data_IF_081845767736
#
_entry.id   IF_081845767736
#
_cell.length_a   1.000
_cell.length_b   1.000
_cell.length_c   1.000
_cell.angle_alpha   90.00
_cell.angle_beta   90.00
_cell.angle_gamma   90.00
#
_symmetry.space_group_name_H-M   'P 1'
#
loop_
_entity.id
_entity.type
_entity.pdbx_description
1 polymer ?
#
# COMPACT_ATOMS: atom_id res chain seq x y z
N UNK A 1 -42.00 -32.30 18.95
CA UNK A 1 -41.15 -32.32 18.01
C UNK A 1 -41.24 -31.69 16.61
N UNK A 2 -41.96 -30.99 16.14
CA UNK A 2 -42.00 -30.38 15.23
C UNK A 2 -40.75 -30.71 14.32
N UNK A 3 -41.55 -31.38 13.23
CA UNK A 3 -40.29 -31.65 11.66
C UNK A 3 -40.12 -31.12 10.60
N UNK A 4 -38.97 -29.67 10.46
CA UNK A 4 -39.37 -29.24 9.11
C UNK A 4 -39.88 -29.88 8.12
N UNK A 5 -40.93 -28.93 7.25
CA UNK A 5 -41.57 -29.35 6.11
C UNK A 5 -40.03 -29.92 5.17
N UNK A 6 -40.78 -30.65 4.32
CA UNK A 6 -40.03 -30.64 3.36
C UNK A 6 -39.83 -29.41 2.41
N UNK A 7 -40.42 -28.43 2.38
CA UNK A 7 -40.44 -26.79 1.44
C UNK A 7 -39.16 -26.38 2.33
N UNK A 8 -39.16 -26.50 3.85
CA UNK A 8 -38.43 -25.43 4.47
C UNK A 8 -36.92 -26.29 4.49
N UNK A 9 -36.81 -27.43 4.37
CA UNK A 9 -35.51 -28.21 4.04
C UNK A 9 -34.61 -27.99 2.15
N UNK A 10 -35.76 -28.25 1.78
CA UNK A 10 -35.57 -27.96 0.07
C UNK A 10 -35.02 -26.00 0.01
N UNK A 11 -35.72 -25.38 0.42
CA UNK A 11 -35.56 -24.15 0.57
C UNK A 11 -33.88 -23.77 1.27
N UNK A 12 -34.04 -24.20 2.63
CA UNK A 12 -32.35 -23.96 3.26
C UNK A 12 -31.13 -24.65 2.36
N UNK A 13 -31.55 -25.49 1.92
CA UNK A 13 -31.18 -26.31 1.03
C UNK A 13 -30.26 -25.66 -0.15
N UNK A 14 -31.46 -25.05 -1.21
CA UNK A 14 -31.11 -23.76 -2.13
C UNK A 14 -30.33 -22.31 -1.70
N UNK A 15 -30.65 -22.26 -0.47
CA UNK A 15 -30.11 -21.06 0.51
C UNK A 15 -28.48 -21.74 0.80
N UNK A 16 -28.51 -22.70 1.02
CA UNK A 16 -26.71 -22.68 1.13
C UNK A 16 -25.83 -22.89 0.11
N UNK A 17 -26.54 -23.51 -0.86
CA UNK A 17 -25.75 -23.73 -2.40
C UNK A 17 -25.89 -22.15 -2.82
N UNK A 18 -27.06 -21.14 -2.95
CA UNK A 18 -26.48 -20.14 -3.45
C UNK A 18 -25.49 -19.16 -2.90
N UNK A 19 -25.30 -19.16 -1.37
CA UNK A 19 -24.12 -18.83 -0.66
C UNK A 19 -22.83 -19.63 -0.81
N UNK A 20 -22.76 -20.55 -1.62
CA UNK A 20 -21.76 -21.16 -1.47
C UNK A 20 -21.00 -20.96 -3.57
N UNK A 21 -21.94 -20.51 -3.44
CA UNK A 21 -22.26 -20.31 -5.10
C UNK A 21 -20.73 -19.15 -5.01
N UNK A 22 -22.05 -18.05 -4.29
CA UNK A 22 -21.30 -16.48 -3.92
C UNK A 22 -20.31 -16.60 -3.38
N UNK A 23 -19.88 -17.30 -2.52
CA UNK A 23 -18.67 -17.08 -1.93
C UNK A 23 -17.35 -17.71 -3.14
N UNK A 24 -17.88 -18.63 -3.93
CA UNK A 24 -17.28 -19.43 -5.05
C UNK A 24 -17.08 -18.19 -5.42
N UNK A 25 -17.84 -17.80 -6.69
CA UNK A 25 -17.33 -17.08 -7.68
C UNK A 25 -17.93 -16.01 -7.75
N UNK A 26 -18.53 -15.00 -6.66
CA UNK A 26 -18.59 -14.18 -6.58
C UNK A 26 -17.30 -13.19 -6.61
N UNK A 27 -16.84 -12.28 -7.32
CA UNK A 27 -15.86 -11.23 -7.14
C UNK A 27 -15.53 -10.68 -5.79
N UNK A 28 -13.87 -10.46 -5.14
CA UNK A 28 -14.22 -10.30 -3.86
C UNK A 28 -14.15 -8.55 -4.22
N UNK A 29 -15.31 -8.05 -4.46
CA UNK A 29 -16.01 -6.54 -4.32
C UNK A 29 -14.43 -5.46 -3.68
N UNK A 30 -13.49 -5.01 -3.92
CA UNK A 30 -12.93 -4.21 -3.08
C UNK A 30 -13.40 -2.92 -3.37
N UNK A 31 -12.60 -2.09 -2.06
CA UNK A 31 -13.46 -0.79 -2.39
C UNK A 31 -12.31 0.16 -2.86
N UNK A 32 -12.78 0.64 -3.82
CA UNK A 32 -11.65 1.64 -4.80
C UNK A 32 -10.53 2.65 -3.94
N UNK A 33 -11.08 2.70 -2.33
CA UNK A 33 -9.90 3.54 -1.64
C UNK A 33 -9.16 2.04 -0.60
N UNK A 34 -9.28 0.59 -0.64
CA UNK A 34 -8.59 -0.31 -0.95
C UNK A 34 -7.63 -0.33 -2.25
N UNK A 35 -8.18 -1.07 -2.97
CA UNK A 35 -7.50 -0.83 -4.22
C UNK A 35 -5.85 0.00 -4.24
N UNK A 36 -6.18 1.29 -4.08
CA UNK A 36 -5.81 2.90 -4.14
C UNK A 36 -4.64 2.37 -3.10
N UNK A 37 -4.92 2.54 -2.12
CA UNK A 37 -4.09 1.94 -1.04
C UNK A 37 -2.99 0.80 -1.03
N UNK A 38 -3.39 -0.12 -1.23
CA UNK A 38 -3.14 -1.42 -1.96
C UNK A 38 -1.82 -0.91 -3.27
N UNK A 39 -2.13 -0.02 -4.10
CA UNK A 39 -1.75 0.22 -4.91
C UNK A 39 -0.22 0.97 -5.03
N UNK A 40 -0.96 1.80 -4.28
CA UNK A 40 0.43 2.99 -2.97
C UNK A 40 1.65 2.62 -2.39
N UNK A 41 0.70 1.20 -1.43
CA UNK A 41 1.67 0.40 -0.87
C UNK A 41 2.34 -0.39 -1.10
N UNK A 42 2.07 -1.39 -2.31
CA UNK A 42 2.23 -2.32 -3.04
C UNK A 42 4.24 -2.31 -3.98
N UNK A 43 4.52 -1.16 -3.92
CA UNK A 43 5.93 -0.77 -4.67
C UNK A 43 5.93 -1.05 -5.45
N UNK A 44 4.29 -1.33 -6.46
CA UNK A 44 4.07 -1.55 -7.73
C UNK A 44 4.08 -0.38 -8.53
N UNK A 45 3.61 0.61 -7.82
CA UNK A 45 3.38 1.87 -8.20
C UNK A 45 4.60 2.59 -8.05
N UNK A 46 5.56 2.89 -8.95
CA UNK A 46 6.65 3.82 -9.22
C UNK A 46 7.45 4.34 -10.16
N UNK A 47 7.91 5.57 -9.93
CA UNK A 47 8.46 6.27 -10.82
C UNK A 47 8.75 5.64 -12.37
N UNK A 48 8.49 6.02 -13.39
CA UNK A 48 9.17 5.15 -14.57
C UNK A 48 10.62 5.54 -14.39
N UNK A 49 11.50 5.04 -15.58
CA UNK A 49 13.00 5.47 -15.57
C UNK A 49 13.34 6.54 -16.54
N UNK A 50 12.41 6.83 -17.50
CA UNK A 50 12.37 7.96 -18.30
C UNK A 50 11.02 8.83 -17.75
N UNK A 51 10.83 8.86 -16.51
CA UNK A 51 9.52 9.74 -16.71
C UNK A 51 10.20 10.86 -15.25
N UNK A 52 9.37 11.90 -15.90
CA UNK A 52 9.84 13.00 -14.66
C UNK A 52 8.91 13.04 -13.64
N UNK A 53 9.44 13.82 -12.38
CA UNK A 53 8.78 14.09 -10.85
C UNK A 53 7.71 14.71 -11.16
N UNK A 54 7.15 15.71 -12.03
CA UNK A 54 6.10 16.19 -12.16
C UNK A 54 5.46 15.14 -13.19
N UNK A 55 5.57 14.81 -13.65
CA UNK A 55 4.38 13.43 -14.43
C UNK A 55 4.03 12.58 -13.29
N UNK A 56 5.01 11.44 -13.09
CA UNK A 56 5.06 10.94 -11.76
C UNK A 56 4.13 11.61 -10.70
N UNK A 57 4.41 13.03 -10.17
CA UNK A 57 3.38 13.51 -9.20
C UNK A 57 1.94 13.62 -10.06
N UNK A 58 1.90 13.76 -11.29
CA UNK A 58 0.47 14.05 -11.97
C UNK A 58 -0.57 12.79 -11.62
N UNK A 59 0.13 11.57 -12.07
CA UNK A 59 -0.31 10.54 -12.12
C UNK A 59 -0.07 9.65 -10.14
N UNK A 60 0.19 9.84 -9.35
CA UNK A 60 0.12 10.27 -7.93
C UNK A 60 -1.25 10.78 -7.38
N UNK A 61 -0.89 11.88 -7.89
CA UNK A 61 -2.49 12.67 -7.50
C UNK A 61 -3.58 11.72 -7.96
N UNK A 62 -3.52 11.81 -8.95
CA UNK A 62 -4.79 10.79 -9.77
C UNK A 62 -5.40 9.13 -9.00
N UNK A 63 -4.09 8.60 -8.43
CA UNK A 63 -4.34 7.84 -7.67
C UNK A 63 -4.82 7.88 -6.14
N UNK A 64 -4.50 9.22 -5.66
CA UNK A 64 -4.97 10.16 -3.91
C UNK A 64 -6.57 10.07 -4.34
N UNK A 65 -6.77 10.55 -5.41
CA UNK A 65 -8.42 10.60 -5.25
C UNK A 65 -9.53 9.72 -5.25
N UNK A 66 -8.92 8.72 -5.37
CA UNK A 66 -9.67 7.34 -4.65
C UNK A 66 -9.55 6.78 -3.89
N UNK A 67 -8.38 7.56 -2.63
CA UNK A 67 -7.86 7.29 -1.16
C UNK A 67 -9.14 7.99 -0.15
N UNK A 68 -9.75 7.96 0.77
CA UNK A 68 -10.56 8.26 1.24
C UNK A 68 -9.58 8.82 2.57
N UNK A 69 -9.89 10.10 2.78
CA UNK A 69 -8.92 10.50 3.84
C UNK A 69 -7.60 10.29 3.90
N UNK A 70 -6.61 10.50 3.18
CA UNK A 70 -5.28 9.91 3.68
C UNK A 70 -4.65 11.11 4.30
N UNK A 71 -3.80 10.54 5.42
CA UNK A 71 -3.01 11.97 6.29
C UNK A 71 -1.71 12.05 5.24
N UNK A 72 -0.90 13.36 5.64
CA UNK A 72 -0.18 13.71 4.91
C UNK A 72 0.88 13.00 5.48
N UNK A 73 1.23 11.82 6.35
CA UNK A 73 2.48 11.29 6.60
C UNK A 73 2.11 10.55 5.72
N UNK A 74 0.84 9.42 5.08
CA UNK A 74 0.91 8.86 4.56
C UNK A 74 1.59 8.63 2.65
N UNK A 75 0.83 10.25 2.61
CA UNK A 75 1.02 10.82 1.33
C UNK A 75 2.52 10.97 1.06
N UNK A 76 2.98 11.73 1.73
CA UNK A 76 4.48 11.71 1.92
C UNK A 76 5.78 10.45 1.71
N UNK A 77 5.01 9.82 2.59
CA UNK A 77 5.39 7.85 2.63
C UNK A 77 5.12 7.11 1.44
N UNK A 78 4.19 7.22 1.01
CA UNK A 78 4.09 6.88 -0.47
C UNK A 78 4.71 7.54 -1.96
N UNK A 79 4.61 8.50 -1.68
CA UNK A 79 5.19 9.34 -2.91
C UNK A 79 6.57 9.07 -2.80
N UNK A 80 7.11 9.19 -1.91
CA UNK A 80 8.75 9.16 -1.61
C UNK A 80 8.75 7.54 -2.04
N UNK A 81 8.40 6.69 -1.66
CA UNK A 81 8.45 5.46 -1.92
C UNK A 81 8.57 4.69 -3.22
N UNK A 82 7.81 5.73 -4.13
CA UNK A 82 7.51 5.54 -5.67
C UNK A 82 8.48 6.10 -6.32
N UNK A 83 9.59 6.93 -5.95
CA UNK A 83 10.06 7.63 -6.24
C UNK A 83 11.64 6.99 -6.87
N UNK A 84 11.72 7.30 -8.01
CA UNK A 84 13.24 6.54 -8.39
C UNK A 84 14.53 6.27 -7.53
N UNK A 85 15.23 5.56 -7.51
CA UNK A 85 16.49 5.19 -6.03
C UNK A 85 17.68 6.25 -6.69
N UNK A 86 17.93 7.31 -8.17
CA UNK A 86 18.56 7.97 -8.46
C UNK A 86 18.30 9.25 -7.46
N UNK A 87 17.21 9.44 -7.51
CA UNK A 87 16.64 10.83 -6.54
C UNK A 87 16.51 10.35 -4.72
N UNK A 88 16.19 9.11 -4.55
CA UNK A 88 16.03 8.95 -3.26
C UNK A 88 17.71 9.16 -2.39
N UNK A 89 18.58 9.29 -3.21
CA UNK A 89 19.93 9.38 -2.62
C UNK A 89 20.25 8.03 -2.00
N UNK A 90 21.53 7.47 -2.36
CA UNK A 90 22.05 5.75 -2.44
C UNK A 90 22.13 5.76 -0.60
N UNK A 91 21.77 5.00 0.20
CA UNK A 91 21.96 4.68 1.92
C UNK A 91 23.40 4.47 1.85
N UNK A 92 24.32 4.53 0.87
CA UNK A 92 26.02 4.37 0.66
C UNK A 92 26.47 5.17 0.87
N UNK A 93 26.44 6.27 1.02
CA UNK A 93 27.27 7.41 2.18
C UNK A 93 26.30 8.07 3.13
N UNK A 94 27.28 7.19 4.54
CA UNK A 94 27.18 7.31 6.04
C UNK A 94 26.32 8.10 6.22
N UNK A 95 25.47 8.10 6.89
CA UNK A 95 25.17 9.39 8.60
C UNK A 95 24.45 10.08 8.15
N UNK A 96 23.85 11.07 7.31
CA UNK A 96 23.45 12.70 7.51
C UNK A 96 21.96 13.15 7.41
N UNK A 97 20.75 12.06 7.34
CA UNK A 97 19.48 12.54 7.35
C UNK A 97 18.43 11.40 7.73
N UNK A 98 18.89 10.65 8.44
CA UNK A 98 18.20 9.79 8.83
C UNK A 98 17.20 10.43 10.28
N UNK A 99 16.34 11.20 10.17
CA UNK A 99 15.93 11.76 11.08
C UNK A 99 14.14 12.35 10.91
N UNK A 100 13.64 11.78 10.01
CA UNK A 100 12.04 11.90 9.93
C UNK A 100 10.96 10.96 10.31
N UNK A 101 11.22 9.87 10.46
CA UNK A 101 10.05 9.09 10.44
C UNK A 101 10.80 7.70 10.62
N UNK A 102 10.97 7.35 11.37
CA UNK A 102 10.81 5.62 11.77
C UNK A 102 10.74 5.62 13.60
N UNK A 103 9.92 4.70 14.04
CA UNK A 103 9.93 5.14 15.71
C UNK A 103 10.82 3.79 15.87
N UNK A 104 11.93 3.69 15.11
CA UNK A 104 12.55 1.89 15.50
C UNK A 104 13.41 1.86 14.73
N UNK A 105 14.39 2.91 14.62
CA UNK A 105 15.67 3.06 14.59
C UNK A 105 16.94 2.69 15.61
N UNK A 106 16.92 1.07 16.23
CA UNK A 106 17.29 0.67 17.36
C UNK A 106 18.53 -0.12 16.42
N UNK A 107 19.43 1.29 16.32
CA UNK A 107 21.17 0.62 16.08
C UNK A 107 22.06 1.50 15.99
N UNK A 108 23.24 1.01 17.47
CA UNK A 108 24.22 2.06 18.24
C UNK A 108 25.61 2.09 17.90
N UNK A 109 25.21 2.30 16.28
CA UNK A 109 26.74 2.53 15.69
C UNK A 109 27.17 3.61 14.98
N UNK A 110 26.65 4.64 14.93
CA UNK A 110 27.25 5.86 14.16
C UNK A 110 28.05 6.70 15.17
N UNK A 111 29.64 5.78 15.04
CA UNK A 111 31.02 6.57 15.56
C UNK A 111 31.79 5.87 14.67
N UNK A 112 32.48 7.14 13.83
CA UNK A 112 33.49 7.15 12.50
C UNK A 112 33.61 7.94 12.56
N UNK A 113 34.20 9.27 12.64
CA UNK A 113 34.59 10.81 12.11
C UNK A 113 36.23 10.28 11.47
N UNK A 114 36.20 10.14 10.66
CA UNK A 114 37.34 10.36 9.77
C UNK A 114 37.91 11.50 9.34
N UNK A 115 39.38 12.18 9.34
CA UNK A 115 39.14 13.54 8.78
C UNK A 115 39.27 13.50 7.47
N UNK A 116 38.68 14.45 6.52
CA UNK A 116 39.19 14.74 5.77
C UNK A 116 40.43 15.98 5.45
N UNK A 117 41.50 15.54 5.29
CA UNK A 117 42.80 16.60 4.62
C UNK A 117 42.66 16.30 2.94
N UNK A 118 42.73 17.22 2.02
CA UNK A 118 42.65 17.29 0.56
C UNK A 118 41.93 18.29 -0.19
#
# INVERSE_FOLDING_TARGET
MEFPSMKDMRFALALELLLALEARFAPQVTSRDTEARQKLSSRSYRMRPSETVAAYQSRFEAILTDVESPSDPEKIFWFHSGLSDSLIGDPADGCSECAYFYPSCIFPECTGFGSRDG
#
